data_IF_928185307626
#
_entry.id   IF_928185307626
#
_cell.length_a   1.000
_cell.length_b   1.000
_cell.length_c   1.000
_cell.angle_alpha   90.00
_cell.angle_beta   90.00
_cell.angle_gamma   90.00
#
_symmetry.space_group_name_H-M   'P 1'
#
loop_
_entity.id
_entity.type
_entity.pdbx_description
1 polymer ?
#
# COMPACT_ATOMS: atom_id res chain seq x y z
N UNK A 1 -8.11 -16.44 -19.80
CA UNK A 1 -6.34 -16.86 -19.62
C UNK A 1 -5.48 -16.88 -18.61
N UNK A 2 -6.01 -15.46 -17.76
CA UNK A 2 -5.14 -15.19 -16.39
C UNK A 2 -6.30 -16.10 -14.94
N UNK A 3 -7.50 -16.14 -15.67
CA UNK A 3 -8.52 -16.85 -14.62
C UNK A 3 -8.61 -18.49 -15.31
N UNK A 4 -8.04 -18.94 -16.49
CA UNK A 4 -8.25 -20.13 -16.63
C UNK A 4 -6.39 -20.76 -16.46
N UNK A 5 -5.24 -20.16 -16.05
CA UNK A 5 -4.50 -20.66 -15.59
C UNK A 5 -4.49 -21.63 -13.78
N UNK A 6 -4.38 -22.99 -14.14
CA UNK A 6 -4.46 -24.11 -13.43
C UNK A 6 -3.33 -23.22 -11.94
N UNK A 7 -2.57 -22.98 -12.33
CA UNK A 7 -1.48 -22.54 -11.12
C UNK A 7 -1.24 -21.20 -11.79
N UNK A 8 -1.76 -19.80 -10.41
CA UNK A 8 -0.90 -18.79 -10.83
C UNK A 8 0.44 -18.26 -9.95
N UNK A 9 1.19 -17.93 -10.63
CA UNK A 9 2.41 -17.36 -9.92
C UNK A 9 2.80 -15.86 -9.56
N UNK A 10 3.47 -15.21 -8.75
CA UNK A 10 3.71 -14.23 -8.09
C UNK A 10 3.95 -13.51 -9.85
N UNK A 11 4.69 -13.63 -10.93
CA UNK A 11 4.86 -12.77 -12.15
C UNK A 11 3.73 -12.43 -12.40
N UNK A 12 2.91 -13.78 -12.49
CA UNK A 12 1.47 -13.34 -13.63
C UNK A 12 0.41 -12.66 -12.62
N UNK A 13 0.57 -12.26 -11.55
CA UNK A 13 -0.23 -11.22 -10.32
C UNK A 13 0.80 -10.09 -11.48
N UNK A 14 2.02 -9.90 -11.07
CA UNK A 14 2.85 -8.23 -11.22
C UNK A 14 2.04 -7.87 -12.75
N UNK A 15 2.36 -9.36 -13.35
CA UNK A 15 2.09 -8.53 -14.99
C UNK A 15 0.26 -7.94 -14.94
N UNK A 16 -0.12 -8.94 -14.44
CA UNK A 16 -1.75 -8.33 -14.33
C UNK A 16 -1.88 -7.04 -13.80
N UNK A 17 -2.07 -7.00 -12.83
CA UNK A 17 -1.37 -5.86 -12.24
C UNK A 17 -0.68 -4.66 -12.33
N UNK A 18 0.20 -5.05 -13.05
CA UNK A 18 0.81 -3.58 -13.97
C UNK A 18 0.18 -3.60 -15.28
N UNK A 19 -0.35 -3.94 -15.82
CA UNK A 19 -0.88 -4.05 -17.09
C UNK A 19 -2.50 -2.96 -16.49
N UNK A 20 -2.94 -3.38 -15.72
CA UNK A 20 -4.08 -2.51 -15.41
C UNK A 20 -4.09 -0.93 -15.14
N UNK A 21 -2.78 -1.11 -14.07
CA UNK A 21 -2.07 0.17 -13.63
C UNK A 21 -1.79 0.92 -15.05
N UNK A 22 -1.19 0.54 -15.66
CA UNK A 22 -0.39 1.64 -16.82
C UNK A 22 -1.69 1.82 -17.68
N UNK A 23 -2.84 1.40 -17.72
CA UNK A 23 -3.89 1.46 -18.43
C UNK A 23 -4.83 2.90 -17.82
N UNK A 24 -4.77 3.26 -16.13
CA UNK A 24 -5.37 3.95 -15.43
C UNK A 24 -6.54 3.07 -15.01
N UNK A 25 -6.78 1.77 -15.42
CA UNK A 25 -7.52 0.98 -14.26
C UNK A 25 -7.21 0.48 -13.00
N UNK A 26 -7.65 1.71 -12.19
CA UNK A 26 -7.51 1.48 -10.71
C UNK A 26 -8.29 0.07 -9.96
N UNK A 27 -9.65 0.14 -10.32
CA UNK A 27 -9.94 -0.57 -9.73
C UNK A 27 -9.75 -1.66 -9.93
N UNK A 28 -9.55 -2.18 -11.28
CA UNK A 28 -9.08 -4.10 -11.85
C UNK A 28 -7.99 -4.15 -11.18
N UNK A 29 -6.84 -2.93 -11.44
CA UNK A 29 -5.88 -3.37 -10.26
C UNK A 29 -5.71 -3.29 -9.10
N UNK A 30 -6.69 -2.96 -7.94
CA UNK A 30 -7.21 -3.36 -7.00
C UNK A 30 -7.84 -4.67 -6.77
N UNK A 31 -8.41 -4.66 -7.31
CA UNK A 31 -9.48 -6.30 -7.50
C UNK A 31 -8.14 -7.38 -7.51
N UNK A 32 -7.58 -7.30 -8.45
CA UNK A 32 -6.42 -8.57 -8.56
C UNK A 32 -5.70 -8.70 -7.36
N UNK A 33 -5.11 -7.28 -6.57
CA UNK A 33 -3.93 -7.22 -5.55
C UNK A 33 -4.68 -7.49 -4.66
N UNK A 34 -6.06 -7.21 -4.29
CA UNK A 34 -6.86 -8.18 -3.25
C UNK A 34 -7.05 -9.75 -3.42
N UNK A 35 -7.35 -10.31 -4.42
CA UNK A 35 -7.40 -11.54 -5.13
C UNK A 35 -6.25 -12.41 -4.87
N UNK A 36 -5.29 -11.79 -5.26
CA UNK A 36 -3.65 -11.78 -4.97
C UNK A 36 -3.59 -12.54 -3.27
N UNK A 37 -3.64 -11.71 -2.45
CA UNK A 37 -3.51 -11.78 -1.23
C UNK A 37 -4.51 -12.50 -0.71
N UNK A 38 -6.04 -12.73 -0.67
CA UNK A 38 -6.95 -13.70 -0.57
C UNK A 38 -6.18 -14.99 -1.21
N UNK A 39 -5.70 -15.54 -2.23
CA UNK A 39 -5.13 -16.44 -2.37
C UNK A 39 -3.47 -16.80 -1.12
N UNK A 40 -3.28 -15.81 -0.70
CA UNK A 40 -2.29 -16.19 0.30
C UNK A 40 -0.60 -15.54 -0.39
N UNK A 41 -0.74 -14.94 -1.58
CA UNK A 41 0.59 -14.28 -2.12
C UNK A 41 0.88 -13.02 -1.68
N UNK A 42 2.25 -13.39 -0.64
CA UNK A 42 2.53 -11.77 -0.34
C UNK A 42 2.65 -10.74 -1.95
N UNK A 43 2.22 -9.30 -1.21
CA UNK A 43 2.85 -8.35 -2.03
C UNK A 43 4.54 -8.43 -2.59
N UNK A 44 5.01 -7.97 -3.92
CA UNK A 44 6.46 -7.71 -3.58
C UNK A 44 6.42 -6.09 -4.52
N UNK A 45 8.29 -5.78 -4.43
CA UNK A 45 8.14 -4.37 -4.14
C UNK A 45 7.61 -3.79 -5.64
N UNK A 46 7.32 -4.88 -6.69
CA UNK A 46 6.68 -4.67 -7.95
C UNK A 46 5.01 -4.59 -7.74
N UNK A 47 4.82 -5.32 -7.37
CA UNK A 47 3.20 -5.51 -6.62
C UNK A 47 2.77 -3.76 -6.28
N UNK A 48 3.25 -3.51 -4.80
CA UNK A 48 2.96 -2.19 -4.33
C UNK A 48 3.11 -0.90 -5.41
N UNK A 49 4.54 -0.79 -6.43
CA UNK A 49 4.55 -0.01 -7.36
C UNK A 49 3.44 0.91 -8.35
N UNK A 50 3.25 -1.05 -8.91
CA UNK A 50 2.02 -0.83 -9.69
C UNK A 50 0.62 -0.49 -8.95
N UNK A 51 0.30 -0.85 -7.78
CA UNK A 51 -0.88 -0.83 -6.80
C UNK A 51 -0.57 0.97 -6.94
N UNK A 52 0.37 1.38 -6.54
CA UNK A 52 0.61 2.95 -6.07
C UNK A 52 0.08 3.97 -7.41
N UNK A 53 0.99 3.63 -8.86
CA UNK A 53 0.61 4.13 -9.84
C UNK A 53 -0.99 4.07 -10.44
N UNK A 54 -1.58 2.69 -9.95
CA UNK A 54 -2.48 2.79 -10.45
C UNK A 54 -3.55 3.24 -10.01
N UNK A 55 -3.76 3.52 -8.46
CA UNK A 55 -5.03 4.25 -7.34
C UNK A 55 -4.41 5.48 -6.54
N UNK A 56 -2.92 5.99 -6.82
CA UNK A 56 -2.78 6.47 -6.38
C UNK A 56 -2.43 5.93 -4.52
N UNK A 57 -1.60 6.69 -3.50
CA UNK A 57 -0.91 5.83 -2.89
C UNK A 57 -1.99 5.34 -1.20
N UNK A 58 -3.25 5.33 -1.28
CA UNK A 58 -3.99 5.83 -0.57
C UNK A 58 -4.03 4.07 0.17
N UNK A 59 -4.41 3.61 -1.10
CA UNK A 59 -5.06 1.83 -0.90
C UNK A 59 -4.17 0.89 -0.33
N UNK A 60 -2.53 1.41 -0.75
CA UNK A 60 -1.30 0.71 -0.20
C UNK A 60 -1.36 1.14 1.12
N UNK A 61 -1.49 2.64 1.46
CA UNK A 61 -1.02 3.21 2.93
C UNK A 61 -2.09 2.06 3.49
N UNK A 62 -3.37 1.97 3.30
CA UNK A 62 -4.31 0.98 4.33
C UNK A 62 -4.14 0.25 4.48
N UNK A 63 -3.67 -0.94 3.15
CA UNK A 63 -2.94 -2.31 3.35
C UNK A 63 -1.84 -2.61 4.31
N UNK A 64 -1.02 -1.47 4.22
CA UNK A 64 0.35 -1.71 4.81
C UNK A 64 -0.46 -0.96 6.44
N UNK A 65 -1.15 -0.36 6.72
CA UNK A 65 -1.53 -0.13 8.21
C UNK A 65 -2.04 -1.44 8.41
N UNK A 66 -2.99 -2.13 7.71
CA UNK A 66 -3.66 -3.53 7.84
C UNK A 66 -2.57 -4.26 8.57
N UNK A 67 -1.89 -4.71 7.28
CA UNK A 67 -1.04 -5.70 7.95
C UNK A 67 0.12 -5.35 8.76
N UNK A 68 0.22 -3.83 9.04
CA UNK A 68 0.82 -3.53 10.92
C UNK A 68 0.17 -4.09 11.74
N UNK A 69 -1.34 -3.79 11.75
CA UNK A 69 -1.75 -4.19 13.14
C UNK A 69 -2.48 -5.77 13.10
N UNK A 70 -2.46 -6.56 11.51
CA UNK A 70 -2.04 -7.84 11.82
C UNK A 70 -1.14 -8.66 12.45
N UNK A 71 0.19 -8.37 12.13
CA UNK A 71 1.70 -8.59 12.56
C UNK A 71 2.01 -8.29 13.82
N UNK A 72 0.73 -7.17 14.20
CA UNK A 72 1.16 -6.36 15.31
C UNK A 72 2.87 -5.89 15.16
N UNK A 73 3.23 -5.73 14.19
CA UNK A 73 4.25 -4.53 14.30
C UNK A 73 3.93 -3.49 15.10
N UNK A 74 5.27 -2.70 15.57
CA UNK A 74 5.31 -2.08 15.97
C UNK A 74 6.04 -0.88 14.72
N UNK A 75 5.14 -0.03 15.04
CA UNK A 75 5.52 1.41 13.42
C UNK A 75 6.58 1.78 14.36
N UNK A 76 7.68 2.03 13.45
CA UNK A 76 8.86 2.35 13.88
C UNK A 76 8.69 4.01 13.06
N UNK A 77 9.68 4.67 13.81
CA UNK A 77 9.44 6.40 13.16
C UNK A 77 9.66 6.05 11.17
N UNK A 78 10.42 5.28 10.85
CA UNK A 78 10.41 4.86 8.91
C UNK A 78 9.55 4.48 8.62
N UNK A 79 8.76 3.34 8.96
CA UNK A 79 7.47 3.16 8.22
C UNK A 79 6.30 4.30 8.39
N UNK A 80 6.53 4.62 9.94
CA UNK A 80 5.52 5.61 10.51
C UNK A 80 5.28 7.02 9.28
N UNK A 81 6.31 7.39 9.32
CA UNK A 81 6.98 8.77 8.41
C UNK A 81 6.21 8.41 7.26
N UNK A 82 6.95 7.30 6.26
CA UNK A 82 6.40 6.85 5.08
C UNK A 82 5.22 7.00 5.02
N UNK A 83 3.82 6.40 5.58
CA UNK A 83 2.37 6.15 5.91
C UNK A 83 2.07 7.58 6.65
N UNK A 84 2.76 8.48 6.84
CA UNK A 84 1.95 9.91 7.03
C UNK A 84 2.17 10.99 5.56
N UNK A 85 3.66 10.73 5.11
CA UNK A 85 4.22 11.65 3.74
C UNK A 85 3.21 10.84 2.89
N UNK A 86 3.05 9.57 2.42
CA UNK A 86 1.51 9.06 1.61
C UNK A 86 0.55 9.44 1.58
N UNK A 87 0.09 9.61 3.08
CA UNK A 87 -1.33 10.23 3.54
C UNK A 87 -1.77 11.44 2.86
N UNK A 88 -0.69 12.34 3.48
CA UNK A 88 -0.87 13.94 3.05
C UNK A 88 -0.44 13.94 1.60
N UNK A 89 0.40 13.35 1.04
CA UNK A 89 0.53 13.56 -0.90
C UNK A 89 -1.06 13.17 -1.31
N UNK A 90 -1.70 12.33 -0.61
CA UNK A 90 -2.99 11.91 -1.43
C UNK A 90 -4.45 12.93 -0.70
N UNK A 91 -4.16 13.32 0.26
CA UNK A 91 -4.70 14.89 0.82
C UNK A 91 -5.51 14.01 1.92
N UNK A 92 -5.17 13.21 2.39
CA UNK A 92 -6.45 12.16 3.12
C UNK A 92 -5.44 12.63 4.60
N UNK A 93 -5.33 14.03 4.78
CA UNK A 93 -4.65 14.23 6.52
C UNK A 93 -5.10 13.89 7.61
N UNK A 94 -6.40 13.68 7.61
CA UNK A 94 -7.16 12.68 9.01
C UNK A 94 -6.21 10.89 9.17
N UNK A 95 -6.14 10.61 7.49
CA UNK A 95 -5.63 8.80 8.18
C UNK A 95 -4.17 9.29 8.37
N UNK A 96 -3.45 10.77 8.14
CA UNK A 96 -1.99 10.73 8.04
C UNK A 96 -1.86 11.47 9.90
N UNK A 97 -3.01 12.09 10.44
CA UNK A 97 -3.11 12.44 11.50
C UNK A 97 -3.11 10.72 12.34
N UNK A 98 -4.04 10.46 12.06
CA UNK A 98 -4.06 8.81 13.08
C UNK A 98 -2.65 8.11 13.40
N UNK A 99 -2.15 7.83 12.16
CA UNK A 99 -0.69 7.27 11.71
C UNK A 99 -0.21 8.12 13.04
N UNK A 100 -0.05 8.91 12.89
CA UNK A 100 1.23 10.02 13.60
C UNK A 100 0.82 9.59 15.17
N UNK A 101 -0.38 9.94 15.85
CA UNK A 101 -1.15 10.14 16.89
C UNK A 101 -0.67 9.05 17.44
N UNK A 102 -0.75 7.42 16.54
CA UNK A 102 -0.94 6.00 17.05
C UNK A 102 0.38 5.85 17.32
N UNK A 103 1.82 6.40 16.59
CA UNK A 103 3.44 5.98 17.06
C UNK A 103 3.60 6.52 18.35
N UNK A 104 4.10 5.10 18.66
CA UNK A 104 4.87 5.11 20.07
C UNK A 104 6.35 6.37 20.47
N UNK A 105 6.53 6.39 19.40
CA UNK A 105 7.81 7.43 19.66
C UNK A 105 7.95 8.46 18.25
N UNK A 106 8.39 9.44 18.32
CA UNK A 106 8.00 10.37 17.19
C UNK A 106 9.36 11.57 17.64
N UNK A 107 10.13 11.52 16.25
CA UNK A 107 11.46 11.89 15.97
C UNK A 107 10.97 13.18 15.23
N UNK A 108 12.25 13.75 14.83
CA UNK A 108 12.53 14.81 13.69
C UNK A 108 11.53 14.43 12.22
N UNK A 109 11.85 13.56 11.92
CA UNK A 109 11.39 12.73 10.51
C UNK A 109 9.85 12.99 10.65
N UNK A 110 9.21 12.18 11.77
CA UNK A 110 8.11 12.04 11.92
C UNK A 110 7.07 13.68 11.91
N UNK A 111 7.84 14.42 12.74
CA UNK A 111 7.32 15.75 12.35
C UNK A 111 7.26 16.70 11.60
N UNK A 112 8.41 16.13 11.09
CA UNK A 112 8.48 17.22 9.24
C UNK A 112 6.79 16.68 8.81
N UNK A 113 7.02 15.25 9.03
CA UNK A 113 6.45 14.36 7.60
C UNK A 113 5.03 14.65 7.95
N UNK A 114 4.49 15.19 9.25
CA UNK A 114 3.16 15.52 9.49
C UNK A 114 2.61 16.93 8.71
N UNK A 115 3.86 17.86 9.12
CA UNK A 115 3.79 19.38 8.75
C UNK A 115 3.79 19.32 7.11
N UNK A 116 4.98 18.36 6.09
CA UNK A 116 5.11 18.71 4.97
C UNK A 116 4.18 17.93 4.50
N UNK A 117 3.89 16.92 4.59
CA UNK A 117 2.29 15.58 3.82
C UNK A 117 1.04 16.47 3.33
#
# INVERSE_FOLDING_TARGET
MFDEMGDRELVSWNSMISGYSKMGFAKEAMGLFMEMREEGFEPDEMTLMSVHGACGGLDLGRWVEGLVLEKKMEVNSYVGSALIDMYGKCGDLISARRVFDSMPNKDVITWNAIITG
#
